data_IF_308115337548
#
_entry.id   IF_308115337548
#
_cell.length_a   1.000
_cell.length_b   1.000
_cell.length_c   1.000
_cell.angle_alpha   90.00
_cell.angle_beta   90.00
_cell.angle_gamma   90.00
#
_symmetry.space_group_name_H-M   'P 1'
#
loop_
_entity.id
_entity.type
_entity.pdbx_description
1 polymer ?
#
# COMPACT_ATOMS: atom_id res chain seq x y z
N UNK A 1 20.44 -0.04 0.98
CA UNK A 1 19.73 1.05 1.00
C UNK A 1 18.17 0.91 1.38
N UNK A 2 17.35 1.02 1.97
CA UNK A 2 16.06 1.13 2.40
C UNK A 2 15.68 1.86 0.82
N UNK A 3 14.94 1.53 0.25
CA UNK A 3 13.67 2.98 -0.27
C UNK A 3 11.96 2.81 0.01
N UNK A 4 11.81 4.02 -0.65
CA UNK A 4 10.19 4.57 -0.02
C UNK A 4 9.39 4.40 -1.39
N UNK A 5 8.19 3.97 -0.81
CA UNK A 5 7.18 4.09 -2.01
C UNK A 5 5.41 4.33 -0.89
N UNK A 6 4.81 5.66 -1.50
CA UNK A 6 3.86 5.89 -1.36
C UNK A 6 2.60 5.48 -1.55
N UNK A 7 1.71 5.40 -0.81
CA UNK A 7 0.14 4.69 -1.42
C UNK A 7 -0.70 5.40 -0.81
N UNK A 8 -1.61 5.69 -1.77
CA UNK A 8 -3.21 6.28 -1.58
C UNK A 8 -3.90 5.06 -0.99
N UNK A 9 -4.43 4.69 -0.01
CA UNK A 9 -5.32 3.49 0.74
C UNK A 9 -6.56 4.13 1.44
N UNK A 10 -7.46 3.17 0.79
CA UNK A 10 -8.92 3.60 1.28
C UNK A 10 -9.25 3.12 2.73
N UNK A 11 -9.84 4.00 3.69
CA UNK A 11 -10.21 3.26 4.78
C UNK A 11 -11.01 2.04 5.07
N UNK A 12 -11.59 1.82 3.44
CA UNK A 12 -12.30 0.42 3.82
C UNK A 12 -11.23 -0.73 3.39
N UNK A 13 -10.21 -0.07 2.99
CA UNK A 13 -9.45 -1.50 2.73
C UNK A 13 -7.76 -1.71 3.39
N UNK A 14 -7.49 -0.60 4.43
CA UNK A 14 -6.44 -0.64 5.40
C UNK A 14 -5.97 -1.39 6.22
N UNK A 15 -7.07 -2.93 6.58
CA UNK A 15 -6.68 -3.64 7.47
C UNK A 15 -6.24 -5.07 6.51
N UNK A 16 -6.76 -4.99 5.22
CA UNK A 16 -5.99 -6.47 4.26
C UNK A 16 -4.74 -5.47 3.65
N UNK A 17 -4.57 -4.31 3.72
CA UNK A 17 -3.16 -3.81 3.13
C UNK A 17 -2.40 -3.70 4.44
N UNK A 18 -2.50 -3.34 5.59
CA UNK A 18 -1.83 -3.42 6.92
C UNK A 18 -1.49 -4.93 7.15
N UNK A 19 -2.61 -5.92 7.21
CA UNK A 19 -2.15 -7.49 6.80
C UNK A 19 -0.67 -8.28 5.72
N UNK A 20 -1.17 -7.63 4.25
CA UNK A 20 -0.29 -7.79 3.90
C UNK A 20 1.02 -7.31 3.62
N UNK A 21 0.89 -6.03 4.22
CA UNK A 21 2.85 -5.75 4.83
C UNK A 21 2.89 -6.21 5.73
N UNK A 22 2.83 -6.98 6.37
CA UNK A 22 3.41 -7.78 7.88
C UNK A 22 3.48 -8.95 7.00
N UNK A 23 2.68 -9.63 6.44
CA UNK A 23 3.38 -10.90 5.66
C UNK A 23 4.88 -10.86 4.76
N UNK A 24 4.72 -9.50 4.26
CA UNK A 24 5.66 -9.17 3.55
C UNK A 24 6.93 -8.83 4.22
N UNK A 25 6.97 -8.66 5.44
CA UNK A 25 8.00 -8.02 6.18
C UNK A 25 8.33 -6.38 6.19
N UNK A 26 7.06 -5.80 5.39
CA UNK A 26 7.34 -4.52 5.21
C UNK A 26 7.06 -3.51 6.37
N UNK A 27 7.81 -2.17 6.10
CA UNK A 27 7.44 -0.96 7.06
C UNK A 27 7.06 0.28 6.91
N UNK A 28 5.84 0.78 7.67
CA UNK A 28 5.02 1.67 6.92
C UNK A 28 5.13 2.89 7.88
N UNK A 29 4.67 4.19 7.34
CA UNK A 29 4.30 5.09 8.43
C UNK A 29 3.39 6.30 7.57
N UNK A 30 2.19 6.54 8.45
CA UNK A 30 1.30 7.23 7.98
C UNK A 30 1.77 8.15 7.62
N UNK A 31 1.59 8.85 6.50
CA UNK A 31 1.93 10.71 6.54
C UNK A 31 1.08 11.62 6.36
N UNK A 32 -0.32 10.99 6.13
CA UNK A 32 -1.13 11.72 5.70
C UNK A 32 -2.84 11.30 4.86
N UNK A 33 -3.89 12.34 4.90
CA UNK A 33 -5.24 12.04 4.34
C UNK A 33 -5.10 12.86 3.20
N UNK A 34 -5.52 12.04 2.09
CA UNK A 34 -5.98 12.95 0.98
C UNK A 34 -7.02 13.57 0.68
N UNK A 35 -7.17 14.40 -0.43
CA UNK A 35 -8.54 14.94 -0.47
C UNK A 35 -9.77 14.37 -0.38
N UNK A 36 -9.51 12.96 -1.03
CA UNK A 36 -10.54 12.20 -1.24
C UNK A 36 -10.99 11.14 0.31
N UNK A 37 -9.94 11.50 0.96
CA UNK A 37 -10.87 10.67 2.28
C UNK A 37 -9.46 9.59 2.76
N UNK A 38 -8.44 9.22 1.41
CA UNK A 38 -7.93 7.80 1.50
C UNK A 38 -6.22 8.17 2.32
N UNK A 39 -5.70 7.19 3.30
CA UNK A 39 -4.96 7.21 3.89
C UNK A 39 -3.41 7.50 2.89
N UNK A 40 -2.57 8.35 3.44
CA UNK A 40 -1.15 8.48 2.72
C UNK A 40 -0.50 7.61 3.45
N UNK A 41 0.27 6.59 2.82
CA UNK A 41 1.24 5.61 3.61
C UNK A 41 2.26 5.50 2.67
N UNK A 42 3.69 5.62 3.55
CA UNK A 42 4.79 5.79 2.72
C UNK A 42 5.27 4.49 3.61
N UNK A 43 5.62 3.30 2.53
CA UNK A 43 6.31 1.78 2.54
C UNK A 43 7.45 1.69 2.23
N UNK A 44 8.26 1.49 3.64
CA UNK A 44 9.62 1.61 3.22
C UNK A 44 10.17 -0.22 3.14
N UNK A 45 10.79 -0.29 2.30
CA UNK A 45 11.32 -1.78 1.48
C UNK A 45 13.16 -1.68 0.91
N UNK A 46 13.57 -2.74 1.56
CA UNK A 46 15.00 -3.11 1.32
C UNK A 46 14.95 -4.02 -0.35
N UNK A 47 16.10 -3.91 -1.05
CA UNK A 47 16.24 -4.52 -2.62
C UNK A 47 15.66 -6.12 -2.31
N UNK A 48 15.65 -6.79 -1.32
CA UNK A 48 15.65 -8.14 -0.85
C UNK A 48 13.72 -8.02 -0.52
N UNK A 49 13.09 -6.81 -0.65
CA UNK A 49 11.48 -6.97 -0.31
C UNK A 49 10.90 -6.23 -1.82
N UNK A 50 11.31 -6.73 -2.51
CA UNK A 50 10.84 -6.22 -3.73
C UNK A 50 9.62 -6.53 -4.33
N UNK A 51 9.91 -8.35 -4.12
CA UNK A 51 8.71 -8.66 -4.59
C UNK A 51 7.29 -8.70 -3.61
N UNK A 52 7.73 -8.70 -2.16
CA UNK A 52 6.42 -7.71 -0.98
C UNK A 52 5.97 -6.53 -1.55
N UNK A 53 6.64 -5.61 -2.44
CA UNK A 53 5.96 -4.08 -2.77
C UNK A 53 5.25 -4.66 -3.68
N UNK A 54 5.74 -5.59 -4.90
CA UNK A 54 4.38 -6.06 -5.80
C UNK A 54 3.90 -6.49 -5.83
N UNK A 55 3.56 -7.35 -4.82
CA UNK A 55 2.28 -7.51 -3.97
C UNK A 55 1.39 -6.50 -3.67
N UNK A 56 1.86 -5.36 -3.13
CA UNK A 56 0.62 -4.33 -2.40
C UNK A 56 0.39 -3.69 -3.98
N UNK A 57 1.25 -3.15 -4.98
CA UNK A 57 0.76 -3.00 -6.14
C UNK A 57 -0.11 -3.67 -6.74
N UNK A 58 -0.31 -4.87 -7.26
CA UNK A 58 -1.15 -5.78 -7.37
C UNK A 58 -2.41 -5.20 -6.91
N UNK A 59 -2.60 -5.54 -5.37
CA UNK A 59 -3.62 -5.34 -4.48
C UNK A 59 -3.97 -4.07 -4.86
N UNK A 60 -3.43 -2.78 -5.03
CA UNK A 60 -4.06 -1.79 -5.19
C UNK A 60 -4.67 -1.27 -6.73
N UNK A 61 -3.90 -2.36 -7.50
CA UNK A 61 -4.30 -1.82 -8.81
C UNK A 61 -5.50 -2.93 -9.07
N UNK A 62 -5.76 -4.07 -8.93
CA UNK A 62 -6.83 -4.72 -8.30
C UNK A 62 -7.97 -3.81 -7.89
N UNK A 63 -7.69 -3.43 -6.96
CA UNK A 63 -9.14 -2.33 -5.89
C UNK A 63 -9.50 -1.50 -6.91
N UNK A 64 -8.45 -0.83 -7.57
CA UNK A 64 -9.09 0.36 -8.02
C UNK A 64 -9.26 0.37 -9.67
N UNK A 65 -9.01 -1.30 -10.27
CA UNK A 65 -9.61 -1.90 -11.68
C UNK A 65 -11.02 -2.39 -11.15
N UNK A 66 -11.61 -3.05 -9.98
CA UNK A 66 -12.30 -3.26 -10.19
C UNK A 66 -13.49 -2.34 -9.96
N UNK A 67 -13.18 -0.77 -8.81
CA UNK A 67 -13.91 -0.09 -8.56
C UNK A 67 -14.16 1.20 -9.82
N UNK A 68 -13.66 0.74 -10.99
CA UNK A 68 -13.55 1.24 -12.08
C UNK A 68 -15.54 0.64 -13.63
N UNK A 69 -15.01 0.02 -12.76
CA UNK A 69 -16.52 -0.86 -13.49
C UNK A 69 -17.79 -0.94 -13.23
N UNK A 70 -18.11 0.25 -12.06
CA UNK A 70 -19.49 0.13 -11.36
C UNK A 70 -19.54 1.62 -12.02
#
# INVERSE_FOLDING_TARGET
MSKTREFEVPASIIAEFASLMIDQNLSNEITGLNEEGELIIEVRYEAKNKAGLFTLIEFMDDYYGNNQEE
#
